data_IF_824322617897
#
_entry.id   IF_824322617897
#
_cell.length_a   1.000
_cell.length_b   1.000
_cell.length_c   1.000
_cell.angle_alpha   90.00
_cell.angle_beta   90.00
_cell.angle_gamma   90.00
#
_symmetry.space_group_name_H-M   'P 1'
#
loop_
_entity.id
_entity.type
_entity.pdbx_description
1 polymer ?
#
# COMPACT_ATOMS: atom_id res chain seq x y z
N UNK A 1 29.87 9.89 7.49
CA UNK A 1 29.29 10.65 8.34
C UNK A 1 27.87 10.60 8.56
N UNK A 2 27.32 10.67 6.74
CA UNK A 2 25.58 10.36 6.84
C UNK A 2 25.09 8.70 7.52
N UNK A 3 25.91 7.88 7.15
CA UNK A 3 25.79 6.52 7.99
C UNK A 3 25.52 6.18 9.19
N UNK A 4 26.42 7.20 9.99
CA UNK A 4 26.56 7.18 11.52
C UNK A 4 25.55 7.95 11.77
N UNK A 5 24.52 9.13 11.19
CA UNK A 5 23.33 9.80 11.87
C UNK A 5 22.05 9.04 11.58
N UNK A 6 21.87 8.35 10.35
CA UNK A 6 21.34 7.82 10.25
C UNK A 6 20.92 6.80 11.17
N UNK A 7 22.34 5.55 11.40
CA UNK A 7 22.09 4.68 12.46
C UNK A 7 21.96 5.14 13.97
N UNK A 8 22.49 6.51 14.18
CA UNK A 8 21.99 6.98 15.40
C UNK A 8 20.14 7.12 15.30
N UNK A 9 19.44 7.81 14.33
CA UNK A 9 18.36 8.58 14.09
C UNK A 9 17.47 6.45 14.62
N UNK A 10 18.07 5.72 13.81
CA UNK A 10 17.78 4.17 13.86
C UNK A 10 17.17 3.47 15.40
N UNK A 11 19.18 3.68 15.90
CA UNK A 11 18.62 3.30 17.34
C UNK A 11 17.83 4.31 18.25
N UNK A 12 17.90 5.48 18.10
CA UNK A 12 16.98 6.50 18.78
C UNK A 12 14.82 5.94 18.72
N UNK A 13 15.15 5.56 17.59
CA UNK A 13 13.82 5.10 17.19
C UNK A 13 13.17 4.01 18.26
N UNK A 14 14.49 2.63 18.40
CA UNK A 14 14.40 1.57 19.17
C UNK A 14 14.28 1.88 20.48
N UNK A 15 15.15 2.55 20.64
CA UNK A 15 14.64 3.18 22.66
C UNK A 15 13.41 3.60 22.52
N UNK A 16 12.98 4.65 22.03
CA UNK A 16 12.06 5.30 21.59
C UNK A 16 10.51 4.64 21.83
N UNK A 17 10.25 3.44 21.24
CA UNK A 17 9.41 2.24 21.47
C UNK A 17 9.84 1.26 22.75
N UNK A 18 11.25 1.16 22.93
CA UNK A 18 11.08 0.41 24.10
C UNK A 18 10.83 1.53 25.53
N UNK A 19 11.11 3.02 25.65
CA UNK A 19 10.63 3.50 26.79
C UNK A 19 8.94 3.74 26.53
N UNK A 20 8.45 3.67 25.52
CA UNK A 20 6.63 3.83 25.48
C UNK A 20 6.15 2.71 26.80
N UNK A 21 5.04 3.66 27.19
CA UNK A 21 4.72 2.30 28.53
C UNK A 21 3.40 1.74 27.85
N UNK A 22 2.81 0.58 27.83
CA UNK A 22 2.19 0.07 27.08
C UNK A 22 0.58 0.12 27.19
N UNK A 23 0.64 0.80 28.29
CA UNK A 23 -0.81 1.59 28.60
C UNK A 23 -1.43 2.47 27.30
N UNK A 24 -0.25 3.06 26.28
CA UNK A 24 -0.58 3.59 25.40
C UNK A 24 -0.38 3.13 23.64
N UNK A 25 -0.91 1.34 23.71
CA UNK A 25 -0.80 1.19 22.82
C UNK A 25 -0.93 1.67 21.40
N UNK A 26 -1.71 2.41 21.20
CA UNK A 26 -2.21 3.38 19.81
C UNK A 26 -0.54 4.10 19.32
N UNK A 27 -0.15 4.92 20.74
CA UNK A 27 0.67 6.38 20.53
C UNK A 27 2.15 4.77 19.95
N UNK A 28 2.45 4.28 20.94
CA UNK A 28 3.62 3.17 20.53
C UNK A 28 3.05 2.66 19.11
N UNK A 29 2.36 2.18 18.72
CA UNK A 29 1.90 1.96 16.78
C UNK A 29 2.22 2.77 16.54
N UNK A 30 1.31 4.10 16.15
CA UNK A 30 1.98 5.53 15.61
C UNK A 30 3.31 5.60 15.49
N UNK A 31 4.11 5.79 16.60
CA UNK A 31 5.61 5.67 16.57
C UNK A 31 6.23 5.09 15.66
N UNK A 32 5.96 3.71 16.28
CA UNK A 32 6.47 2.26 15.26
C UNK A 32 6.51 2.45 13.55
N UNK A 33 5.11 2.76 13.36
CA UNK A 33 4.92 3.10 12.21
C UNK A 33 5.98 4.82 11.43
N UNK A 34 6.00 5.40 12.06
CA UNK A 34 6.93 6.85 11.97
C UNK A 34 8.28 6.15 11.71
N UNK A 35 8.72 5.07 12.66
CA UNK A 35 10.42 5.07 12.92
C UNK A 35 10.56 3.76 11.12
N UNK A 36 9.43 2.99 11.14
CA UNK A 36 9.14 2.13 10.11
C UNK A 36 9.10 3.04 8.51
N UNK A 37 8.88 4.09 8.28
CA UNK A 37 8.65 4.44 7.00
C UNK A 37 10.17 4.99 7.31
N UNK A 38 10.74 5.56 8.11
CA UNK A 38 12.26 5.99 8.28
C UNK A 38 13.31 5.17 7.98
N UNK A 39 12.99 4.25 7.99
CA UNK A 39 14.17 2.65 7.88
C UNK A 39 13.60 2.23 6.79
N UNK A 40 12.50 1.99 6.29
CA UNK A 40 12.34 2.01 4.48
C UNK A 40 13.09 3.22 3.91
N UNK A 41 13.21 4.22 4.11
CA UNK A 41 13.98 5.45 2.93
C UNK A 41 15.15 5.46 3.08
N UNK A 42 16.00 4.35 3.63
CA UNK A 42 17.73 4.02 4.32
C UNK A 42 17.52 2.93 3.67
N UNK A 43 17.02 1.78 3.12
CA UNK A 43 17.03 0.93 3.16
C UNK A 43 17.52 -0.09 4.24
N UNK A 44 16.63 0.46 4.90
CA UNK A 44 17.10 -0.83 6.44
C UNK A 44 15.31 -1.94 6.72
N UNK A 45 14.78 -2.60 5.63
CA UNK A 45 13.68 -2.87 5.75
C UNK A 45 13.70 -4.56 6.55
N UNK A 46 14.87 -5.09 6.95
CA UNK A 46 15.01 -5.95 7.49
C UNK A 46 14.71 -5.58 9.10
N UNK A 47 14.98 -4.09 9.29
CA UNK A 47 14.80 -3.46 11.04
C UNK A 47 13.43 -3.43 11.17
N UNK A 48 12.91 -2.69 10.08
CA UNK A 48 11.53 -2.57 10.22
C UNK A 48 10.78 -3.29 9.85
N UNK A 49 10.99 -4.86 9.50
CA UNK A 49 9.97 -6.06 9.45
C UNK A 49 10.14 -6.22 10.99
N UNK A 50 11.45 -6.60 11.54
CA UNK A 50 11.59 -7.34 12.82
C UNK A 50 10.73 -6.21 13.92
N UNK A 51 10.80 -5.02 14.07
CA UNK A 51 10.34 -3.77 14.83
C UNK A 51 8.59 -4.16 14.36
N UNK A 52 8.00 -4.64 13.32
CA UNK A 52 6.78 -4.68 13.04
C UNK A 52 6.31 -6.14 13.73
N UNK A 53 7.06 -7.19 13.59
CA UNK A 53 6.41 -8.55 14.12
C UNK A 53 6.52 -8.67 15.45
N UNK A 54 8.20 -7.95 16.38
CA UNK A 54 7.61 -7.71 18.11
C UNK A 54 6.23 -7.19 19.04
N UNK A 55 5.98 -5.92 17.83
CA UNK A 55 4.81 -5.36 18.24
C UNK A 55 3.77 -6.12 17.45
N UNK A 56 3.57 -7.04 16.74
CA UNK A 56 2.59 -8.22 16.27
C UNK A 56 2.51 -9.38 17.58
N UNK A 57 3.35 -9.61 18.00
CA UNK A 57 3.92 -10.29 19.50
C UNK A 57 3.20 -9.90 20.72
N UNK A 58 2.92 -8.67 20.78
CA UNK A 58 2.41 -8.49 21.82
C UNK A 58 0.98 -8.58 22.55
N UNK A 59 0.88 -9.51 23.20
CA UNK A 59 -0.11 -9.72 23.96
C UNK A 59 -0.99 -8.48 23.90
N UNK A 60 -2.62 -9.03 23.20
CA UNK A 60 -3.74 -8.02 23.00
C UNK A 60 -3.55 -7.06 22.03
N UNK A 61 -2.71 -7.63 20.91
CA UNK A 61 -2.78 -5.90 20.00
C UNK A 61 -4.29 -5.64 19.86
N UNK A 62 -4.48 -4.56 19.78
CA UNK A 62 -6.24 -3.52 19.49
C UNK A 62 -6.14 -3.99 17.86
N UNK A 63 -7.42 -4.07 17.04
CA UNK A 63 -8.08 -4.97 15.86
C UNK A 63 -7.23 -3.06 14.94
N UNK A 64 -7.11 -2.45 15.56
CA UNK A 64 -6.78 -1.03 14.61
C UNK A 64 -5.55 -0.90 14.93
N UNK A 65 -4.56 -1.27 15.93
CA UNK A 65 -3.08 -1.35 15.88
C UNK A 65 -2.45 -2.47 14.75
N UNK A 66 -2.99 -3.34 14.90
CA UNK A 66 -3.31 -4.70 14.10
C UNK A 66 -3.27 -4.49 13.17
N UNK A 67 -4.25 -4.24 12.24
CA UNK A 67 -4.49 -3.63 10.87
C UNK A 67 -3.37 -2.90 10.02
N UNK A 68 -2.75 -1.78 10.89
CA UNK A 68 -1.37 -0.54 11.03
C UNK A 68 -0.68 -1.44 10.51
N UNK A 69 0.02 -2.38 11.52
CA UNK A 69 0.95 -3.29 11.53
C UNK A 69 1.30 -4.13 10.55
N UNK A 70 -0.14 -4.27 10.02
CA UNK A 70 0.10 -5.64 8.91
C UNK A 70 0.28 -4.60 7.41
N UNK A 71 -0.49 -3.28 7.53
CA UNK A 71 -0.41 -2.60 6.43
C UNK A 71 1.10 -1.98 6.28
N UNK A 72 1.70 -1.81 7.47
CA UNK A 72 3.13 -1.42 7.02
C UNK A 72 4.13 -2.61 6.70
N UNK A 73 3.84 -3.60 7.22
CA UNK A 73 4.72 -4.86 7.07
C UNK A 73 4.15 -5.21 5.65
N UNK A 74 3.13 -5.28 4.94
CA UNK A 74 2.76 -4.94 3.45
C UNK A 74 3.92 -4.02 2.47
N UNK A 75 3.61 -3.14 3.32
CA UNK A 75 4.57 -2.03 2.12
C UNK A 75 6.15 -2.45 2.38
N UNK A 76 6.91 -2.65 3.48
CA UNK A 76 7.92 -2.87 3.76
C UNK A 76 8.37 -4.02 3.41
N UNK A 77 7.47 -5.31 2.73
CA UNK A 77 7.88 -6.41 2.33
C UNK A 77 8.12 -6.22 0.81
N UNK A 78 7.00 -5.40 0.26
CA UNK A 78 7.04 -4.93 -0.77
C UNK A 78 8.31 -4.08 -1.05
N UNK A 79 8.42 -2.96 -0.34
CA UNK A 79 9.86 -2.27 -0.74
C UNK A 79 10.91 -3.15 -0.91
N UNK A 80 10.76 -4.08 0.12
CA UNK A 80 12.41 -5.14 -0.18
C UNK A 80 12.03 -6.26 -1.29
N UNK A 81 11.01 -5.75 -2.38
CA UNK A 81 11.00 -7.19 -3.25
C UNK A 81 10.48 -8.30 -2.39
N UNK A 82 9.93 -8.55 -1.34
CA UNK A 82 9.18 -9.57 -1.42
C UNK A 82 7.39 -9.12 -1.13
N UNK A 83 7.21 -10.10 -2.13
CA UNK A 83 5.80 -9.68 -2.94
C UNK A 83 5.09 -10.75 -2.46
N UNK A 84 5.43 -11.93 -2.22
CA UNK A 84 4.61 -13.60 -1.20
C UNK A 84 4.38 -12.98 0.24
N UNK A 85 5.17 -12.44 0.89
CA UNK A 85 4.88 -11.55 2.42
C UNK A 85 4.44 -10.60 2.28
N UNK A 86 4.27 -9.65 1.00
CA UNK A 86 3.15 -8.42 0.83
C UNK A 86 1.78 -9.09 0.88
N UNK A 87 1.76 -10.00 -0.03
CA UNK A 87 0.08 -10.67 -0.20
C UNK A 87 -0.27 -11.04 0.99
N UNK A 88 0.51 -11.80 1.49
CA UNK A 88 0.25 -12.23 2.85
C UNK A 88 -0.25 -11.36 3.67
N UNK A 89 0.25 -10.34 4.03
CA UNK A 89 0.15 -9.35 5.01
C UNK A 89 -1.13 -8.68 4.75
N UNK A 90 -1.34 -8.11 3.18
CA UNK A 90 -2.34 -7.39 2.66
C UNK A 90 -3.90 -8.31 2.84
N UNK A 91 -3.44 -9.67 2.09
CA UNK A 91 -5.06 -10.32 2.71
C UNK A 91 -5.63 -10.12 3.87
N UNK A 92 -4.52 -10.28 4.90
CA UNK A 92 -5.17 -10.29 6.57
C UNK A 92 -5.60 -8.66 6.62
N UNK A 93 -4.61 -8.07 5.99
CA UNK A 93 -5.43 -6.23 6.23
C UNK A 93 -7.12 -6.20 5.88
N UNK A 94 -7.00 -6.85 4.43
CA UNK A 94 -8.35 -7.07 3.79
C UNK A 94 -9.71 -7.87 4.76
N UNK A 95 -8.90 -8.65 5.29
CA UNK A 95 -9.87 -9.39 6.24
C UNK A 95 -10.36 -8.42 7.29
N UNK A 96 -9.25 -7.97 7.93
CA UNK A 96 -9.27 -6.66 9.24
C UNK A 96 -10.24 -5.58 8.87
N UNK A 97 -10.59 -5.23 7.10
CA UNK A 97 -11.49 -4.02 7.21
C UNK A 97 -12.97 -4.60 7.32
N UNK A 98 -12.78 -6.06 6.66
CA UNK A 98 -13.97 -6.70 6.73
C UNK A 98 -14.98 -6.01 5.94
N UNK A 99 -15.83 -5.46 6.02
CA UNK A 99 -17.44 -4.41 5.09
C UNK A 99 -16.57 -4.19 3.67
N UNK A 100 -17.63 -3.87 2.81
CA UNK A 100 -17.01 -3.28 1.58
C UNK A 100 -17.42 -1.79 1.87
N UNK A 101 -17.93 -1.08 2.65
CA UNK A 101 -17.76 -0.01 2.97
C UNK A 101 -16.88 0.59 3.89
N UNK A 102 -15.83 0.20 4.24
CA UNK A 102 -14.59 0.94 4.74
C UNK A 102 -13.75 1.49 3.79
N UNK A 103 -13.72 2.44 3.77
CA UNK A 103 -12.69 3.39 2.73
C UNK A 103 -11.31 3.10 2.19
N UNK A 104 -11.14 2.25 3.40
CA UNK A 104 -9.07 1.94 3.05
C UNK A 104 -9.44 0.66 2.18
N UNK A 105 -10.90 -0.35 1.85
CA UNK A 105 -10.91 -1.17 1.14
C UNK A 105 -10.21 -1.43 -0.49
N UNK A 106 -10.45 0.09 -0.87
CA UNK A 106 -10.09 0.17 -2.80
C UNK A 106 -8.88 0.20 -2.30
N UNK A 107 -8.27 0.83 -1.46
CA UNK A 107 -6.37 0.70 -1.67
C UNK A 107 -6.17 -0.53 -1.60
N UNK A 108 -6.32 -1.21 -0.20
CA UNK A 108 -5.81 -2.68 -0.20
C UNK A 108 -6.50 -3.55 -0.94
N UNK A 109 -6.97 -3.53 -2.30
CA UNK A 109 -7.41 -4.32 -3.22
C UNK A 109 -6.34 -3.88 -4.10
N UNK A 110 -6.12 -2.91 -4.48
CA UNK A 110 -5.17 -2.28 -4.96
C UNK A 110 -3.80 -2.26 -4.99
N UNK A 111 -3.53 -2.59 -3.89
CA UNK A 111 -1.73 -2.85 -3.21
C UNK A 111 -1.67 -4.54 -3.41
N UNK A 112 -3.07 -5.10 -3.36
CA UNK A 112 -3.01 -6.91 -3.16
C UNK A 112 -2.95 -7.34 -4.92
N UNK A 113 -3.68 -6.35 -5.89
CA UNK A 113 -3.61 -6.23 -7.23
C UNK A 113 -2.25 -6.29 -7.60
N UNK A 114 -1.34 -5.13 -6.83
CA UNK A 114 -0.04 -4.58 -7.54
C UNK A 114 0.64 -6.03 -6.65
N UNK A 115 0.84 -6.88 -6.18
CA UNK A 115 1.68 -7.94 -5.22
C UNK A 115 1.32 -9.18 -6.80
N UNK A 116 -0.32 -9.04 -7.13
CA UNK A 116 -0.96 -10.74 -7.90
C UNK A 116 -0.02 -10.12 -9.24
N UNK A 117 0.30 -9.38 -9.83
CA UNK A 117 0.91 -9.39 -10.90
C UNK A 117 2.10 -9.09 -10.60
N UNK A 118 3.20 -8.63 -9.61
CA UNK A 118 4.54 -8.87 -9.32
C UNK A 118 4.72 -9.95 -9.11
N UNK A 119 3.62 -10.90 -8.42
CA UNK A 119 3.85 -12.70 -8.45
C UNK A 119 3.80 -13.32 -9.70
N UNK A 120 3.19 -12.58 -10.90
CA UNK A 120 2.46 -13.60 -12.21
C UNK A 120 1.46 -13.34 -11.72
N UNK A 121 0.56 -13.43 -11.20
CA UNK A 121 -0.60 -13.52 -11.49
C UNK A 121 -1.66 -12.19 -12.09
N UNK A 122 -1.52 -11.98 -13.33
CA UNK A 122 -2.22 -11.06 -13.72
C UNK A 122 -3.69 -10.98 -13.79
N UNK A 123 -4.71 -12.35 -13.92
CA UNK A 123 -5.53 -12.04 -13.83
C UNK A 123 -6.41 -12.23 -12.30
N UNK A 124 -5.69 -12.27 -11.09
CA UNK A 124 -6.04 -12.02 -9.86
C UNK A 124 -6.07 -10.59 -9.98
N UNK A 125 -4.73 -9.92 -10.30
CA UNK A 125 -4.82 -8.45 -10.22
C UNK A 125 -5.78 -7.78 -10.80
N UNK A 126 -6.49 -8.31 -12.05
CA UNK A 126 -7.55 -7.88 -12.91
C UNK A 126 -8.58 -7.60 -12.51
N UNK A 127 -9.21 -8.79 -11.38
CA UNK A 127 -9.79 -8.82 -10.44
C UNK A 127 -10.09 -8.32 -9.50
N UNK A 128 -9.05 -7.64 -8.69
CA UNK A 128 -8.65 -7.11 -7.12
C UNK A 128 -9.03 -5.31 -7.74
N UNK A 129 -8.47 -5.21 -9.11
CA UNK A 129 -8.79 -3.65 -9.78
C UNK A 129 -10.43 -3.61 -9.74
N UNK A 130 -10.70 -4.47 -10.81
CA UNK A 130 -12.27 -3.70 -10.71
C UNK A 130 -13.09 -3.98 -9.62
N UNK A 131 -12.77 -4.73 -8.59
CA UNK A 131 -13.34 -5.30 -7.00
C UNK A 131 -12.85 -3.74 -6.42
N UNK A 132 -11.72 -3.43 -7.05
CA UNK A 132 -11.49 -1.82 -6.24
C UNK A 132 -12.16 -0.54 -6.38
N UNK A 133 -12.62 -0.80 -7.84
CA UNK A 133 -13.36 0.30 -8.71
C UNK A 133 -14.77 0.07 -8.24
N UNK A 134 -15.63 -0.70 -7.97
CA UNK A 134 -17.02 -1.21 -7.53
C UNK A 134 -17.04 -0.37 -5.95
N UNK A 135 -15.65 -0.75 -5.62
CA UNK A 135 -15.43 -0.18 -4.03
C UNK A 135 -15.27 1.35 -3.72
N UNK A 136 -14.79 1.74 -4.65
CA UNK A 136 -15.08 3.56 -4.74
C UNK A 136 -16.33 3.33 -5.55
N UNK A 137 -16.94 3.47 -6.63
CA UNK A 137 -18.64 3.62 -6.84
C UNK A 137 -19.29 3.34 -5.62
N UNK A 138 -19.14 2.64 -5.04
CA UNK A 138 -19.89 2.75 -3.63
C UNK A 138 -19.87 3.51 -2.51
N UNK A 139 -18.73 4.42 -2.39
CA UNK A 139 -18.40 5.28 -1.41
C UNK A 139 -19.31 6.82 -1.70
N UNK A 140 -19.78 7.17 -0.52
CA UNK A 140 -20.86 8.42 -0.46
C UNK A 140 -19.46 9.48 -1.18
N UNK A 141 -20.07 10.48 -1.97
CA UNK A 141 -19.32 11.49 -2.49
C UNK A 141 -18.79 12.67 -1.50
N UNK A 142 -17.53 13.40 -1.81
CA UNK A 142 -17.22 12.75 -2.95
C UNK A 142 -15.81 11.65 -2.74
N UNK A 143 -16.10 10.96 -3.81
CA UNK A 143 -15.04 9.70 -3.45
C UNK A 143 -13.66 10.12 -3.58
N UNK A 144 -12.95 9.00 -4.03
CA UNK A 144 -11.72 9.18 -3.86
C UNK A 144 -10.96 9.29 -5.29
N UNK A 145 -11.11 9.84 -6.07
CA UNK A 145 -10.83 10.42 -7.32
C UNK A 145 -8.96 10.34 -7.91
N UNK A 146 -8.42 10.52 -6.66
CA UNK A 146 -7.08 10.08 -6.60
C UNK A 146 -6.39 8.35 -6.84
N UNK A 147 -7.71 7.87 -6.02
CA UNK A 147 -7.29 6.67 -5.83
C UNK A 147 -7.69 5.65 -7.00
N UNK A 148 -9.08 6.34 -7.70
CA UNK A 148 -9.66 5.85 -9.10
C UNK A 148 -9.29 6.07 -10.08
N UNK A 149 -7.90 7.01 -10.21
CA UNK A 149 -7.00 7.40 -11.14
C UNK A 149 -5.98 5.95 -11.40
N UNK A 150 -5.45 5.81 -10.50
CA UNK A 150 -4.43 4.66 -9.70
C UNK A 150 -5.12 3.57 -10.06
N UNK A 151 -6.05 3.02 -9.69
CA UNK A 151 -6.99 1.96 -9.95
C UNK A 151 -7.15 1.45 -11.83
N UNK A 152 -7.65 2.70 -12.22
CA UNK A 152 -7.82 2.57 -13.61
C UNK A 152 -6.18 2.51 -14.59
N UNK A 153 -5.54 3.23 -14.34
CA UNK A 153 -4.26 2.98 -14.48
C UNK A 153 -3.36 1.95 -14.52
N UNK A 154 -3.84 1.38 -13.27
CA UNK A 154 -3.45 -0.54 -13.20
C UNK A 154 -4.18 -1.15 -14.00
N UNK A 155 -5.82 -1.25 -14.01
CA UNK A 155 -6.66 -2.03 -14.89
C UNK A 155 -6.00 -2.08 -16.21
N UNK A 156 -5.97 -0.40 -16.98
CA UNK A 156 -5.59 -0.79 -18.41
C UNK A 156 -4.22 -1.75 -18.46
N UNK A 157 -3.27 -1.48 -17.35
CA UNK A 157 -1.86 -2.04 -17.60
C UNK A 157 -2.21 -3.35 -17.37
N UNK A 158 -2.52 -4.19 -16.38
CA UNK A 158 -3.01 -5.41 -16.36
C UNK A 158 -3.57 -6.17 -17.97
N UNK A 159 -4.78 -5.49 -18.20
CA UNK A 159 -5.43 -5.96 -19.58
C UNK A 159 -5.17 -6.19 -20.40
N UNK A 160 -3.54 -5.15 -20.54
CA UNK A 160 -2.55 -5.17 -21.68
C UNK A 160 -2.25 -6.50 -21.55
N UNK A 161 -1.44 -6.26 -20.02
CA UNK A 161 -0.26 -7.65 -19.96
C UNK A 161 -0.88 -9.12 -20.07
N UNK A 162 -2.52 -8.91 -20.39
CA UNK A 162 -3.53 -10.01 -20.51
C UNK A 162 -4.08 -10.20 -22.14
N UNK A 163 -3.51 -9.37 -23.48
CA UNK A 163 -3.88 -9.08 -24.47
C UNK A 163 -5.37 -8.88 -24.95
N UNK A 164 -6.07 -7.90 -23.98
CA UNK A 164 -7.33 -7.52 -23.33
C UNK A 164 -7.65 -5.89 -24.00
N UNK A 165 -6.88 -5.81 -25.30
CA UNK A 165 -6.73 -4.71 -25.70
C UNK A 165 -7.91 -3.35 -25.79
N UNK A 166 -8.94 -4.08 -26.22
CA UNK A 166 -10.12 -3.17 -26.24
C UNK A 166 -10.42 -3.59 -25.41
N UNK A 167 -10.40 -3.94 -24.05
CA UNK A 167 -11.40 -3.33 -22.52
C UNK A 167 -10.24 -2.30 -21.94
N UNK A 168 -8.63 -2.65 -22.19
CA UNK A 168 -7.45 -1.45 -21.71
C UNK A 168 -8.01 -0.03 -22.44
N UNK A 169 -8.18 -0.49 -23.40
CA UNK A 169 -8.66 1.28 -24.02
C UNK A 169 -10.37 1.75 -23.53
N UNK A 170 -11.41 0.65 -23.25
CA UNK A 170 -12.29 1.53 -22.46
C UNK A 170 -12.17 2.16 -21.45
N UNK A 171 -11.02 1.39 -20.34
CA UNK A 171 -10.96 1.74 -19.16
C UNK A 171 -9.77 3.05 -19.53
N UNK A 172 -8.88 3.28 -19.95
CA UNK A 172 -8.38 4.47 -20.50
C UNK A 172 -9.39 5.32 -20.82
N UNK A 173 -10.21 5.36 -21.69
CA UNK A 173 -10.85 6.79 -22.41
C UNK A 173 -11.88 7.22 -20.58
N UNK A 174 -12.23 6.35 -19.70
CA UNK A 174 -12.80 6.66 -18.58
C UNK A 174 -11.50 7.02 -17.89
N UNK A 175 -10.52 6.88 -18.13
CA UNK A 175 -9.42 7.62 -16.92
C UNK A 175 -9.49 9.03 -17.51
N UNK A 176 -9.45 9.06 -18.58
CA UNK A 176 -9.66 10.59 -19.33
C UNK A 176 -10.78 11.32 -18.82
N UNK A 177 -11.90 10.71 -18.81
CA UNK A 177 -12.87 11.40 -18.72
C UNK A 177 -12.87 11.94 -16.79
N UNK A 178 -11.74 11.17 -15.83
CA UNK A 178 -11.49 11.76 -14.69
C UNK A 178 -10.50 12.84 -14.41
N UNK A 179 -9.95 13.04 -15.83
CA UNK A 179 -9.16 14.65 -15.43
C UNK A 179 -10.16 15.63 -15.87
N UNK A 180 -9.76 16.53 -14.82
CA UNK A 180 -10.99 17.98 -15.49
C UNK A 180 -10.25 18.75 -16.34
N UNK A 181 -10.75 19.20 -17.42
CA UNK A 181 -10.51 19.74 -18.67
C UNK A 181 -9.71 20.80 -18.63
N UNK A 182 -9.43 21.35 -17.30
CA UNK A 182 -8.54 22.89 -16.85
C UNK A 182 -7.24 22.38 -15.97
N UNK A 183 -6.83 20.96 -15.80
CA UNK A 183 -5.73 20.11 -14.85
C UNK A 183 -4.57 20.98 -15.76
N UNK A 184 -3.73 21.99 -14.96
CA UNK A 184 -2.48 22.29 -15.30
C UNK A 184 -1.56 21.17 -15.57
N UNK A 185 -1.05 20.92 -16.58
CA UNK A 185 0.22 20.01 -17.27
C UNK A 185 1.88 20.20 -16.26
N UNK A 186 1.74 20.49 -15.39
CA UNK A 186 2.83 20.80 -15.08
C UNK A 186 3.59 19.21 -13.96
N UNK A 187 3.79 18.70 -14.35
CA UNK A 187 4.65 17.75 -13.92
C UNK A 187 5.44 17.52 -12.96
N UNK A 188 4.78 17.80 -11.99
CA UNK A 188 5.40 18.13 -10.48
C UNK A 188 4.43 17.29 -9.51
N UNK A 189 4.61 15.82 -8.92
CA UNK A 189 4.50 15.60 -7.34
C UNK A 189 3.31 14.03 -7.95
N UNK A 190 3.64 13.28 -8.80
CA UNK A 190 2.90 12.21 -8.33
C UNK A 190 3.96 11.25 -7.47
N UNK A 191 4.12 11.28 -6.59
CA UNK A 191 5.62 9.97 -5.73
C UNK A 191 4.33 8.48 -6.12
N UNK A 192 4.97 7.81 -6.11
CA UNK A 192 4.53 6.56 -6.68
C UNK A 192 3.82 5.71 -5.32
N UNK A 193 2.15 5.60 -5.77
CA UNK A 193 2.13 4.39 -4.90
C UNK A 193 2.10 3.36 -6.19
N UNK A 194 3.09 2.67 -5.54
CA UNK A 194 3.35 1.71 -6.36
C UNK A 194 3.57 2.21 -8.51
N UNK A 195 4.79 1.92 -8.59
CA UNK A 195 4.75 2.00 -10.02
C UNK A 195 4.79 1.05 -11.37
N UNK A 196 3.63 1.57 -12.63
CA UNK A 196 3.04 0.43 -13.36
C UNK A 196 4.05 -0.58 -13.24
N UNK A 197 4.08 -1.67 -13.94
CA UNK A 197 4.63 -2.65 -13.97
C UNK A 197 5.60 -2.80 -15.05
N UNK A 198 6.73 -3.01 -15.10
CA UNK A 198 7.81 -2.92 -15.94
C UNK A 198 7.14 -3.79 -17.26
N UNK A 199 7.35 -2.70 -18.08
CA UNK A 199 7.19 -3.65 -19.62
C UNK A 199 8.35 -4.42 -19.74
N UNK A 200 7.52 -6.09 -19.35
CA UNK A 200 9.11 -6.87 -19.71
C UNK A 200 9.37 -7.01 -21.10
N UNK A 201 10.49 -6.76 -21.68
CA UNK A 201 11.55 -6.81 -22.90
C UNK A 201 11.86 -8.56 -23.14
#
# INVERSE_FOLDING_TARGET
LLQNADDAALLACEELVADLPPADRQATTDLVTVCVRAFNRVGAEERATRLLEQQLELDEVPRAARLQLRWSLAETAASAGDFEAAHEQIDTVIELLGTATDRRLPLALNNRAYFAFELGRPLDAATDLEAALAAIEALPPPGDAALERDVLNNLASVLRSLDRGDEAAAVEERLLDTVPADAPTDGSGAQPAAGPPPSGD
#
